data_IF_385389125432
#
_entry.id   IF_385389125432
#
_cell.length_a   1.000
_cell.length_b   1.000
_cell.length_c   1.000
_cell.angle_alpha   90.00
_cell.angle_beta   90.00
_cell.angle_gamma   90.00
#
_symmetry.space_group_name_H-M   'P 1'
#
loop_
_entity.id
_entity.type
_entity.pdbx_description
1 polymer ?
#
# COMPACT_ATOMS: atom_id res chain seq x y z
N UNK A 1 -17.84 -7.47 0.48
CA UNK A 1 -17.31 -9.12 1.41
C UNK A 1 -15.86 -8.76 1.45
N UNK A 2 -15.82 -8.44 2.55
CA UNK A 2 -13.68 -8.42 2.72
C UNK A 2 -13.48 -10.00 2.85
N UNK A 3 -11.87 -10.28 2.63
CA UNK A 3 -11.51 -11.58 3.02
C UNK A 3 -10.86 -11.40 4.68
N UNK A 4 -10.25 -12.52 4.68
CA UNK A 4 -9.14 -12.57 5.53
C UNK A 4 -8.41 -12.32 5.86
N UNK A 5 -7.50 -11.09 6.53
CA UNK A 5 -6.46 -10.98 6.75
C UNK A 5 -4.91 -11.78 7.32
N UNK A 6 -4.95 -12.39 5.82
CA UNK A 6 -4.07 -13.79 5.81
C UNK A 6 -2.60 -13.08 5.62
N UNK A 7 -2.40 -12.21 5.32
CA UNK A 7 -0.98 -11.51 5.56
C UNK A 7 -0.53 -11.23 6.72
N UNK A 8 -1.65 -10.70 7.61
CA UNK A 8 -0.98 -10.68 9.24
C UNK A 8 -0.63 -12.32 9.87
N UNK A 9 -0.95 -13.36 9.24
CA UNK A 9 -0.67 -14.47 9.80
C UNK A 9 0.63 -15.00 9.27
N UNK A 10 0.66 -14.99 7.52
CA UNK A 10 1.54 -15.50 6.74
C UNK A 10 2.27 -13.99 5.96
N UNK A 11 3.31 -14.37 6.73
CA UNK A 11 4.83 -12.87 6.43
C UNK A 11 5.42 -13.34 5.13
N UNK A 12 5.19 -14.75 4.30
CA UNK A 12 5.84 -15.18 3.43
C UNK A 12 4.98 -14.97 2.35
N UNK A 13 3.42 -14.07 2.76
CA UNK A 13 2.62 -13.60 1.63
C UNK A 13 3.01 -12.79 0.37
N UNK A 14 3.25 -13.27 -0.94
CA UNK A 14 3.14 -11.99 -2.07
C UNK A 14 2.49 -10.33 -1.18
N UNK A 15 3.50 -9.46 -1.54
CA UNK A 15 2.76 -7.99 -0.81
C UNK A 15 2.31 -7.84 0.38
N UNK A 16 2.86 -8.35 1.47
CA UNK A 16 2.17 -8.72 2.58
C UNK A 16 2.82 -7.18 3.58
N UNK A 17 4.04 -6.80 3.25
CA UNK A 17 4.65 -5.77 4.11
C UNK A 17 3.64 -4.58 3.50
N UNK A 18 3.53 -4.30 2.01
CA UNK A 18 2.49 -3.35 1.67
C UNK A 18 1.26 -3.38 2.33
N UNK A 19 0.62 -5.11 2.40
CA UNK A 19 -0.95 -4.87 2.61
C UNK A 19 -0.73 -4.73 4.50
N UNK A 20 0.00 -4.85 5.22
CA UNK A 20 0.69 -4.48 6.44
C UNK A 20 0.31 -3.12 6.86
N UNK A 21 1.42 -2.05 6.23
CA UNK A 21 0.89 -1.29 6.46
C UNK A 21 -0.13 -0.01 6.10
N UNK A 22 -0.49 -0.35 4.60
CA UNK A 22 -1.86 -0.11 4.85
C UNK A 22 -3.22 -0.08 5.69
N UNK A 23 -3.05 -1.65 6.70
CA UNK A 23 -3.95 -2.21 7.47
C UNK A 23 -3.55 -1.33 8.78
N UNK A 24 -2.32 -1.06 8.91
CA UNK A 24 -1.44 -0.18 10.22
C UNK A 24 -2.25 0.66 10.48
N UNK A 25 -1.81 1.74 8.98
CA UNK A 25 -1.78 3.68 9.12
C UNK A 25 -2.87 3.74 8.01
N UNK A 26 -3.88 2.79 7.47
CA UNK A 26 -4.78 3.73 6.41
C UNK A 26 -6.25 3.11 7.03
N UNK A 27 -6.18 1.87 7.04
CA UNK A 27 -7.49 1.45 7.46
C UNK A 27 -8.21 2.07 7.96
N UNK A 28 -9.73 2.21 7.73
CA UNK A 28 -10.84 3.35 8.10
C UNK A 28 -11.24 3.15 9.87
N UNK A 29 -11.00 2.04 10.43
CA UNK A 29 -10.77 1.90 11.99
C UNK A 29 -9.63 2.45 12.60
N UNK A 30 -8.68 2.34 12.00
CA UNK A 30 -7.41 3.08 12.58
C UNK A 30 -7.91 4.83 12.71
N UNK A 31 -7.06 5.54 13.66
CA UNK A 31 -7.29 6.59 14.10
C UNK A 31 -6.17 8.17 12.69
N UNK A 32 -6.87 8.61 11.92
CA UNK A 32 -6.64 9.90 11.03
C UNK A 32 -5.12 10.09 11.03
N UNK A 33 -4.80 10.06 12.47
CA UNK A 33 -3.66 10.30 13.08
C UNK A 33 -2.15 9.40 12.29
N UNK A 34 -2.92 7.97 12.04
CA UNK A 34 -1.53 7.22 11.05
C UNK A 34 -1.37 7.29 10.17
N UNK A 35 -2.60 7.84 9.12
CA UNK A 35 -2.10 8.13 8.12
C UNK A 35 -1.28 9.20 7.91
N UNK A 36 -1.01 10.49 8.71
CA UNK A 36 -0.24 11.58 8.38
C UNK A 36 0.63 11.16 8.65
N UNK A 37 0.97 9.91 10.01
CA UNK A 37 2.13 9.83 10.29
C UNK A 37 3.23 9.16 8.73
N UNK A 38 2.57 7.67 7.80
CA UNK A 38 2.62 7.15 6.96
C UNK A 38 3.55 8.11 5.83
N UNK A 39 2.68 9.03 5.92
CA UNK A 39 3.50 10.46 4.89
C UNK A 39 4.27 10.88 5.13
N UNK A 40 4.39 11.39 6.54
CA UNK A 40 5.85 11.99 7.38
C UNK A 40 7.00 11.01 6.85
N UNK A 41 6.92 9.71 6.95
CA UNK A 41 7.65 8.84 7.07
C UNK A 41 8.06 8.30 5.90
N UNK A 42 7.21 8.28 4.81
CA UNK A 42 7.59 8.25 3.18
C UNK A 42 8.46 8.79 3.01
N UNK A 43 7.60 10.28 3.39
CA UNK A 43 8.65 11.82 2.94
C UNK A 43 10.12 11.80 3.69
N UNK A 44 9.98 11.84 5.18
CA UNK A 44 11.42 11.30 6.07
C UNK A 44 12.58 10.14 5.44
N UNK A 45 11.90 9.38 5.15
CA UNK A 45 12.88 8.13 4.80
C UNK A 45 13.95 8.23 4.39
N UNK A 46 14.97 8.11 5.13
CA UNK A 46 16.20 7.99 4.95
C UNK A 46 16.74 6.63 4.37
N UNK A 47 17.98 6.41 3.76
CA UNK A 47 18.65 5.32 3.10
C UNK A 47 18.13 3.82 4.25
N UNK A 48 17.78 4.26 5.31
CA UNK A 48 17.66 2.81 6.56
C UNK A 48 16.30 2.32 6.76
N UNK A 49 15.22 2.88 6.26
CA UNK A 49 14.38 2.22 6.82
C UNK A 49 13.74 1.06 5.33
N UNK A 50 14.40 0.10 6.03
CA UNK A 50 13.93 -1.72 5.00
C UNK A 50 12.92 -1.67 4.80
N UNK A 51 12.14 -1.25 6.00
CA UNK A 51 10.67 -1.88 5.84
C UNK A 51 9.72 -0.72 4.48
N UNK A 52 10.16 0.62 4.91
CA UNK A 52 9.37 1.50 3.91
C UNK A 52 10.63 0.99 2.33
N UNK A 53 11.61 0.54 2.09
CA UNK A 53 12.26 0.11 1.16
C UNK A 53 11.18 -0.68 0.32
N UNK A 54 11.03 -2.05 1.16
CA UNK A 54 10.23 -2.59 0.87
C UNK A 54 9.12 -2.39 0.23
N UNK A 55 7.92 -1.80 1.14
CA UNK A 55 6.81 -0.80 0.84
C UNK A 55 6.73 -0.47 -0.36
N UNK A 56 7.80 0.56 -0.59
CA UNK A 56 7.88 0.91 -1.75
C UNK A 56 8.29 -0.08 -3.03
N UNK A 57 8.74 -0.64 -3.16
CA UNK A 57 9.01 -1.65 -3.88
C UNK A 57 7.74 -2.90 -4.36
N UNK A 58 7.68 -2.49 -3.30
CA UNK A 58 5.98 -3.79 -3.78
C UNK A 58 4.86 -3.13 -3.90
N UNK A 59 5.14 -1.58 -3.73
CA UNK A 59 3.99 -0.56 -4.25
C UNK A 59 4.23 -0.29 -5.67
N UNK A 60 5.76 -0.12 -5.91
CA UNK A 60 5.84 -0.04 -7.56
C UNK A 60 5.14 -1.70 -8.36
N UNK A 61 5.85 -2.40 -7.64
CA UNK A 61 5.26 -3.75 -8.41
C UNK A 61 3.87 -3.62 -8.98
N UNK A 62 3.22 -3.60 -8.01
CA UNK A 62 1.02 -2.98 -7.61
C UNK A 62 0.82 -2.19 -8.84
N UNK A 63 1.75 -1.26 -8.84
CA UNK A 63 1.43 -0.05 -10.04
C UNK A 63 2.11 -0.80 -11.45
N UNK A 64 2.81 -1.34 -11.58
CA UNK A 64 3.28 -1.65 -12.86
C UNK A 64 2.32 -3.10 -13.24
N UNK A 65 1.63 -3.62 -12.33
CA UNK A 65 0.32 -4.57 -12.75
C UNK A 65 0.46 -6.01 -12.12
N UNK A 66 2.18 -6.06 -11.25
CA UNK A 66 2.01 -7.33 -10.70
C UNK A 66 1.32 -7.70 -9.74
N UNK A 67 0.83 -8.99 -9.63
CA UNK A 67 -0.50 -9.01 -8.83
C UNK A 67 -0.15 -10.53 -8.53
N UNK A 68 0.70 -11.53 -9.16
CA UNK A 68 1.14 -12.76 -8.63
C UNK A 68 0.84 -12.97 -7.33
N UNK A 69 -0.23 -14.02 -7.21
CA UNK A 69 -0.53 -14.42 -5.51
C UNK A 69 -1.38 -13.64 -5.16
N UNK A 70 -1.64 -12.33 -5.04
CA UNK A 70 -2.50 -11.58 -4.28
C UNK A 70 -3.59 -11.75 -4.50
N UNK A 71 -4.28 -11.60 -3.51
CA UNK A 71 -6.37 -12.10 -3.57
C UNK A 71 -6.96 -10.97 -4.20
N UNK A 72 -7.52 -10.88 -5.36
CA UNK A 72 -8.20 -9.71 -5.72
C UNK A 72 -9.16 -8.93 -4.40
N UNK A 73 -8.83 -9.24 -3.47
CA UNK A 73 -9.27 -8.10 -2.21
C UNK A 73 -8.43 -7.93 -1.42
N UNK A 74 -7.46 -8.30 -1.55
CA UNK A 74 -6.28 -7.80 -0.65
C UNK A 74 -6.23 -6.13 -0.46
N UNK A 75 -5.82 -5.90 -1.33
CA UNK A 75 -5.48 -4.17 -1.02
C UNK A 75 -7.19 -3.61 -0.27
N UNK A 76 -8.24 -3.64 -1.23
CA UNK A 76 -9.55 -3.41 -0.68
C UNK A 76 -10.10 -3.74 0.68
N UNK A 77 -9.12 -4.99 1.22
CA UNK A 77 -9.75 -5.15 2.45
C UNK A 77 -8.98 -4.71 3.62
N UNK A 78 -7.44 -4.19 3.02
CA UNK A 78 -6.49 -3.46 3.73
C UNK A 78 -6.35 -2.26 4.04
N UNK A 79 -7.06 -1.78 2.86
CA UNK A 79 -7.32 -0.31 3.21
C UNK A 79 -8.57 0.10 3.55
N UNK A 80 -9.48 -0.63 3.34
CA UNK A 80 -10.95 -0.41 3.68
C UNK A 80 -11.71 0.94 2.60
N UNK A 81 -11.31 0.77 1.81
CA UNK A 81 -11.67 1.99 0.75
C UNK A 81 -13.34 1.25 -0.16
N UNK A 82 -14.14 2.10 0.02
CA UNK A 82 -15.73 1.14 -0.36
C UNK A 82 -16.14 2.06 -1.96
N UNK A 83 -15.23 3.14 -2.73
CA UNK A 83 -15.67 3.82 -3.61
C UNK A 83 -14.44 4.09 -4.19
N UNK A 84 -13.23 3.04 -4.54
CA UNK A 84 -12.32 3.53 -5.34
C UNK A 84 -12.30 1.67 -5.97
N UNK A 85 -11.73 1.60 -6.86
CA UNK A 85 -11.12 0.31 -7.65
C UNK A 85 -9.77 -0.02 -7.42
N UNK A 86 -8.62 -0.91 -7.08
CA UNK A 86 -7.70 -1.02 -6.80
C UNK A 86 -6.26 0.39 -7.39
N UNK A 87 -6.90 0.16 -8.77
CA UNK A 87 -5.80 0.86 -9.12
C UNK A 87 -6.12 2.39 -9.21
N UNK A 88 -7.33 3.06 -9.08
CA UNK A 88 -7.60 4.55 -8.79
C UNK A 88 -6.51 4.79 -7.30
N UNK A 89 -6.92 3.49 -6.59
CA UNK A 89 -6.44 3.61 -5.10
C UNK A 89 -5.29 3.60 -4.99
N UNK A 90 -4.39 2.40 -5.80
CA UNK A 90 -2.72 2.45 -5.97
C UNK A 90 -2.46 3.98 -6.49
N UNK A 91 -2.77 4.59 -7.53
CA UNK A 91 -2.38 5.40 -8.26
C UNK A 91 -2.92 7.30 -7.26
N UNK A 92 -3.56 7.07 -6.80
CA UNK A 92 -3.88 8.04 -5.85
C UNK A 92 -2.98 8.18 -4.32
N UNK A 93 -2.74 7.16 -3.86
CA UNK A 93 -1.89 6.62 -2.88
C UNK A 93 -0.37 7.40 -2.96
N UNK A 94 0.35 6.90 -4.66
CA UNK A 94 1.29 7.12 -4.76
C UNK A 94 1.53 8.49 -4.48
N UNK A 95 0.76 9.38 -5.43
CA UNK A 95 0.63 10.91 -5.43
C UNK A 95 1.04 11.56 -4.27
N UNK A 96 -0.20 10.78 -3.21
CA UNK A 96 0.10 11.46 -1.92
C UNK A 96 1.49 11.00 -0.78
N UNK A 97 2.04 9.97 -0.99
CA UNK A 97 3.20 9.31 -0.35
C UNK A 97 4.84 10.39 -1.04
N UNK A 98 4.47 10.26 -2.23
CA UNK A 98 5.78 10.13 -3.51
C UNK A 98 5.27 11.11 -4.63
N UNK A 99 5.17 12.78 -3.91
CA UNK A 99 4.73 13.67 -4.68
C UNK A 99 6.11 14.54 -5.09
N UNK A 100 5.78 13.79 -6.64
CA UNK A 100 6.84 14.16 -7.62
C UNK A 100 7.39 13.12 -8.03
N UNK A 101 6.88 12.08 -7.64
CA UNK A 101 8.11 10.30 -8.36
C UNK A 101 6.56 10.18 -9.52
N UNK A 102 7.46 10.04 -11.15
CA UNK A 102 6.10 9.30 -11.52
C UNK A 102 5.70 8.48 -11.48
N UNK A 103 4.62 8.08 -11.38
CA UNK A 103 3.42 6.65 -11.49
C UNK A 103 4.60 5.44 -12.15
N UNK A 104 4.93 4.62 -11.76
CA UNK A 104 5.26 3.23 -12.02
C UNK A 104 4.36 2.58 -13.22
N UNK A 105 4.86 1.93 -14.22
CA UNK A 105 3.26 1.44 -15.39
C UNK A 105 2.51 2.45 -15.92
N UNK A 106 1.90 3.49 -15.46
CA UNK A 106 1.57 4.89 -16.22
C UNK A 106 2.61 4.88 -17.27
N UNK A 107 2.47 4.43 -18.19
CA UNK A 107 2.65 4.88 -19.49
C UNK A 107 1.37 6.07 -19.98
N UNK A 108 2.15 7.35 -20.35
CA UNK A 108 0.77 8.52 -20.65
C UNK A 108 -0.22 7.95 -21.38
#
# INVERSE_FOLDING_TARGET
>A
MAIARYWLTDKTAPFATFLNLLDAYYHPEIRDENFDALVQRARAAQADDEELAIFKQQFEQLLEGHRDGLHPKAIATAAGYDQRNDEEFLVWLWGVLYPGEVVPGGAV
#
